data_IF_465358327367
#
_entry.id   IF_465358327367
#
_cell.length_a   1.000
_cell.length_b   1.000
_cell.length_c   1.000
_cell.angle_alpha   90.00
_cell.angle_beta   90.00
_cell.angle_gamma   90.00
#
_symmetry.space_group_name_H-M   'P 1'
#
loop_
_entity.id
_entity.type
_entity.pdbx_description
1 polymer ?
#
# COMPACT_ATOMS: atom_id res chain seq x y z
N UNK A 1 -14.41 -5.68 -5.53
CA UNK A 1 -13.60 -4.55 -6.09
C UNK A 1 -12.49 -4.29 -6.53
N UNK A 2 -11.48 -3.95 -7.39
CA UNK A 2 -10.23 -3.37 -7.47
C UNK A 2 -9.58 -2.74 -6.09
N UNK A 3 -10.36 -2.45 -5.34
CA UNK A 3 -9.44 -1.64 -4.08
C UNK A 3 -9.32 -2.66 -3.46
N UNK A 4 -10.06 -3.59 -3.58
CA UNK A 4 -9.90 -4.96 -2.62
C UNK A 4 -8.94 -5.96 -2.25
N UNK A 5 -7.86 -5.61 -3.62
CA UNK A 5 -6.56 -6.51 -4.29
C UNK A 5 -5.22 -5.23 -3.53
N UNK A 6 -5.66 -4.61 -2.95
CA UNK A 6 -4.27 -3.66 -2.42
C UNK A 6 -4.03 -3.96 -1.50
N UNK A 7 -2.80 -4.03 -0.71
CA UNK A 7 -2.18 -4.72 -0.04
C UNK A 7 -2.22 -3.68 1.59
N UNK A 8 -2.27 -2.46 1.41
CA UNK A 8 -2.67 -2.02 2.72
C UNK A 8 -4.16 -2.14 3.07
N UNK A 9 -5.50 -2.32 2.16
CA UNK A 9 -6.24 -2.41 2.35
C UNK A 9 -6.59 -4.01 3.15
N UNK A 10 -5.85 -4.77 2.19
CA UNK A 10 -5.81 -6.31 3.02
C UNK A 10 -4.79 -6.24 4.06
N UNK A 11 -3.86 -5.46 4.80
CA UNK A 11 -3.15 -5.06 5.45
C UNK A 11 -3.92 -4.92 6.73
N UNK A 12 -4.77 -3.83 6.33
CA UNK A 12 -5.56 -3.04 7.82
C UNK A 12 -6.95 -4.23 8.16
N UNK A 13 -7.66 -5.06 6.96
CA UNK A 13 -8.33 -6.11 7.37
C UNK A 13 -7.50 -7.15 8.19
N UNK A 14 -6.66 -7.36 8.07
CA UNK A 14 -5.96 -8.60 8.90
C UNK A 14 -6.17 -8.11 10.43
N UNK A 15 -5.64 -6.49 10.27
CA UNK A 15 -5.60 -5.63 11.52
C UNK A 15 -7.11 -6.18 12.34
N UNK A 16 -7.63 -5.96 11.90
CA UNK A 16 -9.28 -6.08 12.66
C UNK A 16 -9.90 -7.13 12.58
N UNK A 17 -9.50 -8.26 11.74
CA UNK A 17 -9.63 -9.44 12.22
C UNK A 17 -8.57 -9.95 13.89
N UNK A 18 -7.13 -9.29 13.54
CA UNK A 18 -6.72 -9.68 14.62
C UNK A 18 -7.64 -9.01 16.24
N UNK A 19 -7.67 -7.81 16.06
CA UNK A 19 -8.62 -7.26 17.05
C UNK A 19 -9.70 -7.75 17.30
N UNK A 20 -10.03 -8.35 16.78
CA UNK A 20 -11.97 -9.33 16.84
C UNK A 20 -11.45 -10.65 17.32
N UNK A 21 -10.53 -11.04 17.09
CA UNK A 21 -9.77 -12.27 17.80
C UNK A 21 -9.66 -12.19 19.29
N UNK A 22 -8.81 -10.58 19.40
CA UNK A 22 -8.22 -10.46 20.68
C UNK A 22 -9.14 -10.11 21.59
N UNK A 23 -10.34 -10.02 20.91
CA UNK A 23 -11.32 -9.42 22.03
C UNK A 23 -12.53 -11.06 22.46
N UNK A 24 -12.39 -12.10 21.51
CA UNK A 24 -12.81 -13.17 21.79
C UNK A 24 -11.76 -13.64 22.48
N UNK A 25 -10.77 -13.65 22.91
CA UNK A 25 -9.58 -14.04 23.20
C UNK A 25 -9.80 -13.67 25.52
N UNK A 26 -10.15 -12.09 24.94
CA UNK A 26 -10.31 -11.90 26.13
C UNK A 26 -11.97 -12.04 27.29
N UNK A 27 -12.64 -12.09 26.38
CA UNK A 27 -14.22 -12.72 26.61
C UNK A 27 -13.48 -14.19 27.53
N UNK A 28 -12.93 -15.14 26.55
CA UNK A 28 -12.50 -16.54 27.41
C UNK A 28 -12.12 -16.35 28.52
N UNK A 29 -11.24 -14.94 28.87
CA UNK A 29 -10.63 -15.26 30.22
C UNK A 29 -12.03 -15.24 30.91
N UNK A 30 -12.81 -15.11 31.10
CA UNK A 30 -13.62 -15.10 31.57
C UNK A 30 -14.53 -16.67 32.24
N UNK A 31 -13.87 -17.50 31.55
CA UNK A 31 -13.87 -18.68 31.33
C UNK A 31 -12.62 -19.36 32.21
N UNK A 32 -13.09 -20.93 33.20
CA UNK A 32 -12.06 -22.24 33.08
C UNK A 32 -10.82 -22.19 32.67
N UNK A 33 -9.68 -21.72 33.08
CA UNK A 33 -8.69 -22.13 32.03
C UNK A 33 -8.46 -23.65 32.41
N UNK A 34 -7.60 -24.62 31.78
CA UNK A 34 -7.59 -26.15 32.20
C UNK A 34 -6.12 -25.81 31.57
N UNK A 35 -5.37 -26.51 32.86
CA UNK A 35 -3.48 -26.97 32.48
C UNK A 35 -3.56 -28.31 32.43
N UNK A 36 -2.90 -28.97 31.68
CA UNK A 36 -2.30 -30.34 31.07
C UNK A 36 -0.84 -30.23 31.30
N UNK A 37 -0.23 -30.85 32.09
CA UNK A 37 1.49 -31.08 32.41
C UNK A 37 1.73 -32.55 32.48
N UNK A 38 2.30 -32.99 31.25
CA UNK A 38 3.01 -33.90 31.23
C UNK A 38 4.34 -34.14 31.53
N UNK A 39 5.06 -34.86 31.89
CA UNK A 39 6.59 -35.08 32.12
C UNK A 39 7.15 -36.30 32.57
N UNK A 40 7.69 -36.95 31.06
CA UNK A 40 8.59 -38.13 31.35
C UNK A 40 10.02 -37.93 31.41
N UNK A 41 10.65 -38.46 31.88
CA UNK A 41 12.28 -38.74 31.85
C UNK A 41 12.87 -39.96 32.66
N UNK A 42 13.83 -39.83 32.73
CA UNK A 42 14.90 -41.23 32.97
C UNK A 42 15.74 -40.93 34.40
N UNK A 43 16.15 -41.32 34.76
CA UNK A 43 16.99 -41.22 35.99
C UNK A 43 18.19 -41.74 35.58
N UNK A 44 19.53 -41.47 36.24
CA UNK A 44 20.91 -41.70 35.66
C UNK A 44 21.22 -43.09 35.96
N UNK A 45 21.70 -43.54 34.84
CA UNK A 45 21.89 -45.21 34.47
C UNK A 45 22.62 -45.57 36.30
N UNK A 46 23.45 -44.80 36.65
CA UNK A 46 24.13 -45.97 37.90
C UNK A 46 23.38 -46.46 39.33
N UNK A 47 22.02 -45.29 39.14
CA UNK A 47 21.37 -46.14 40.04
C UNK A 47 20.34 -46.86 40.42
N UNK A 48 19.59 -46.93 38.92
CA UNK A 48 18.95 -47.90 38.39
C UNK A 48 19.24 -49.32 37.95
N UNK A 49 20.13 -49.28 37.57
CA UNK A 49 21.00 -50.35 37.44
C UNK A 49 21.60 -50.75 38.36
N UNK A 50 22.09 -50.53 39.57
CA UNK A 50 22.34 -51.22 41.24
C UNK A 50 21.04 -51.49 41.83
N UNK A 51 19.71 -51.31 41.50
CA UNK A 51 18.93 -52.27 41.80
C UNK A 51 17.34 -52.68 41.08
N UNK A 52 17.62 -52.99 40.07
CA UNK A 52 17.14 -53.38 38.78
C UNK A 52 15.80 -52.69 38.91
N UNK A 53 15.64 -52.00 39.34
CA UNK A 53 14.89 -50.23 38.83
C UNK A 53 14.59 -50.13 37.52
N UNK A 54 13.23 -50.24 36.85
CA UNK A 54 13.06 -49.48 35.60
C UNK A 54 13.14 -47.97 35.85
N UNK A 55 14.20 -47.33 34.56
CA UNK A 55 15.03 -46.29 34.85
C UNK A 55 13.77 -45.09 34.72
N UNK A 56 12.71 -45.18 33.91
CA UNK A 56 11.73 -44.62 33.11
C UNK A 56 10.96 -43.95 33.94
N UNK A 57 10.14 -42.61 34.45
CA UNK A 57 9.59 -41.79 35.28
C UNK A 57 8.86 -41.02 34.68
N UNK A 58 7.36 -40.84 34.76
CA UNK A 58 6.77 -40.07 33.85
C UNK A 58 5.55 -39.82 35.43
N UNK A 59 5.23 -38.62 35.16
CA UNK A 59 4.15 -37.70 35.85
C UNK A 59 3.58 -36.52 35.39
N UNK A 60 2.24 -37.14 35.75
CA UNK A 60 0.89 -36.12 34.93
C UNK A 60 0.27 -35.24 36.05
N UNK A 61 -0.22 -34.58 35.00
CA UNK A 61 -1.00 -33.21 36.51
C UNK A 61 -2.23 -32.42 35.40
N UNK A 62 -3.50 -32.29 36.42
CA UNK A 62 -4.54 -31.49 35.19
C UNK A 62 -4.78 -30.59 36.38
N UNK A 63 -4.26 -29.04 35.99
CA UNK A 63 -5.03 -28.09 36.79
C UNK A 63 -6.50 -27.56 36.21
N UNK A 64 -7.50 -26.93 36.72
CA UNK A 64 -8.54 -25.90 36.62
C UNK A 64 -8.26 -24.70 37.30
N UNK A 65 -8.56 -23.72 36.41
CA UNK A 65 -8.18 -22.85 37.81
C UNK A 65 -9.35 -21.37 36.67
N UNK A 66 -10.71 -20.94 37.94
CA UNK A 66 -11.63 -19.80 37.33
C UNK A 66 -11.36 -18.52 38.54
N UNK A 67 -11.35 -17.96 37.65
CA UNK A 67 -11.22 -16.30 38.31
C UNK A 67 -12.34 -15.92 38.92
N UNK A 68 -12.75 -15.75 40.42
CA UNK A 68 -13.80 -15.44 40.89
C UNK A 68 -14.16 -13.91 41.22
N UNK A 69 -12.69 -14.00 41.67
CA UNK A 69 -13.08 -11.59 41.89
C UNK A 69 -11.83 -11.38 41.51
N UNK A 70 -11.52 -10.87 40.21
CA UNK A 70 -10.55 -9.53 40.22
C UNK A 70 -10.24 -7.96 40.04
N UNK A 71 -11.28 -7.72 40.75
CA UNK A 71 -11.25 -6.63 41.54
C UNK A 71 -11.83 -5.14 40.09
N UNK A 72 -12.69 -6.29 38.39
CA UNK A 72 -13.27 -5.65 37.85
C UNK A 72 -11.96 -5.88 36.52
N UNK A 73 -10.58 -6.33 36.68
CA UNK A 73 -9.73 -6.27 36.12
C UNK A 73 -9.56 -6.89 34.20
N UNK A 74 -10.51 -7.64 34.64
CA UNK A 74 -11.10 -8.78 33.21
C UNK A 74 -12.19 -8.00 32.28
N UNK A 75 -13.06 -7.48 33.05
CA UNK A 75 -14.19 -6.68 32.48
C UNK A 75 -13.54 -5.33 31.65
N UNK A 76 -12.51 -4.41 32.51
CA UNK A 76 -11.55 -3.54 32.08
C UNK A 76 -10.81 -3.71 31.11
N UNK A 77 -10.28 -5.08 30.87
CA UNK A 77 -9.31 -5.67 29.62
C UNK A 77 -10.51 -5.46 28.69
N UNK A 78 -11.90 -6.43 28.74
CA UNK A 78 -12.63 -6.70 27.46
C UNK A 78 -13.20 -5.19 26.81
N UNK A 79 -13.29 -3.95 28.28
CA UNK A 79 -13.62 -2.97 27.31
C UNK A 79 -11.98 -2.17 27.04
N UNK A 80 -11.26 -2.76 26.82
CA UNK A 80 -9.87 -1.93 26.15
C UNK A 80 -10.19 -2.90 24.95
N UNK A 81 -10.14 -4.07 24.80
CA UNK A 81 -9.52 -4.63 23.24
C UNK A 81 -11.06 -4.54 22.72
N UNK A 82 -12.37 -3.75 23.20
CA UNK A 82 -13.82 -3.75 22.36
C UNK A 82 -13.21 -2.28 21.78
N UNK A 83 -12.92 -1.56 22.61
CA UNK A 83 -12.28 -0.05 21.96
C UNK A 83 -11.33 -0.23 21.23
N UNK A 84 -10.35 -1.15 21.59
CA UNK A 84 -8.99 -1.74 19.80
C UNK A 84 -9.57 -2.18 18.37
N UNK A 85 -10.95 -2.87 18.60
CA UNK A 85 -11.57 -3.87 18.06
C UNK A 85 -12.06 -2.40 17.17
N UNK A 86 -12.86 -1.54 17.96
CA UNK A 86 -13.59 -0.43 16.97
C UNK A 86 -12.40 0.45 16.41
N UNK A 87 -11.34 1.00 17.11
CA UNK A 87 -10.23 1.98 16.27
C UNK A 87 -9.78 1.05 15.23
N UNK A 88 -9.41 -0.21 15.05
CA UNK A 88 -9.02 -0.93 13.97
C UNK A 88 -10.22 -0.76 12.98
N UNK A 89 -11.81 -0.99 12.99
CA UNK A 89 -12.85 -1.08 12.07
C UNK A 89 -12.57 0.02 11.78
N UNK A 90 -11.95 1.74 12.46
CA UNK A 90 -12.41 2.69 11.93
C UNK A 90 -11.16 3.09 11.07
N UNK A 91 -10.07 2.82 11.22
CA UNK A 91 -8.76 2.84 10.76
C UNK A 91 -8.60 1.64 9.36
N UNK A 92 -9.55 0.62 9.12
CA UNK A 92 -9.65 0.42 7.80
C UNK A 92 -10.70 0.97 7.17
N UNK A 93 -12.01 1.57 7.77
CA UNK A 93 -12.36 2.48 6.56
C UNK A 93 -11.83 3.84 6.11
N UNK A 94 -10.93 4.24 7.27
CA UNK A 94 -9.78 5.53 6.49
C UNK A 94 -9.28 4.64 5.40
N UNK A 95 -8.36 3.44 5.21
CA UNK A 95 -7.82 3.10 4.42
C UNK A 95 -8.34 2.79 3.11
N UNK A 96 -9.70 2.14 3.27
CA UNK A 96 -10.92 2.20 1.99
C UNK A 96 -11.05 3.48 1.73
N UNK A 97 -10.90 4.52 2.26
CA UNK A 97 -11.73 5.85 1.79
C UNK A 97 -10.69 6.89 1.09
N UNK A 98 -9.27 6.48 1.58
CA UNK A 98 -8.20 6.96 0.59
C UNK A 98 -7.72 6.72 -0.10
N UNK A 99 -7.85 4.79 -0.29
CA UNK A 99 -7.51 4.44 -1.59
C UNK A 99 -8.44 4.70 -2.62
N UNK A 100 -9.80 4.82 -2.38
CA UNK A 100 -11.05 5.58 -3.14
C UNK A 100 -10.65 6.95 -3.73
N UNK A 101 -10.24 7.91 -2.66
CA UNK A 101 -9.68 9.17 -3.06
C UNK A 101 -8.54 9.45 -3.86
N UNK A 102 -7.81 8.10 -4.05
CA UNK A 102 -6.55 7.97 -4.23
C UNK A 102 -6.81 7.87 -6.11
N UNK A 103 -7.56 7.26 -6.39
CA UNK A 103 -8.04 6.27 -7.25
C UNK A 103 -8.90 7.66 -8.40
N UNK A 104 -9.43 8.31 -7.13
CA UNK A 104 -10.49 9.34 -8.11
C UNK A 104 -9.59 10.78 -8.44
N UNK A 105 -8.67 10.94 -7.63
CA UNK A 105 -7.18 12.13 -7.65
C UNK A 105 -6.35 11.42 -9.10
N UNK A 106 -6.11 10.50 -8.83
CA UNK A 106 -5.57 9.76 -10.55
C UNK A 106 -6.86 10.23 -11.72
N UNK A 107 -7.59 9.41 -11.68
CA UNK A 107 -8.64 9.99 -12.81
C UNK A 107 -9.06 10.80 -13.04
N UNK A 108 -8.90 12.37 -12.45
CA UNK A 108 -9.03 13.50 -12.29
C UNK A 108 -7.78 14.23 -13.05
N UNK A 109 -7.14 13.55 -12.46
CA UNK A 109 -5.53 14.24 -13.20
C UNK A 109 -5.78 13.66 -14.50
N UNK A 110 -5.51 12.52 -14.50
CA UNK A 110 -5.77 12.41 -16.42
C UNK A 110 -6.35 13.08 -17.48
N UNK A 111 -7.37 13.02 -16.43
CA UNK A 111 -8.26 14.24 -17.69
C UNK A 111 -7.50 15.69 -17.64
N UNK A 112 -7.42 16.41 -16.79
CA UNK A 112 -6.87 17.61 -16.67
C UNK A 112 -5.92 17.71 -17.19
N UNK A 113 -4.86 16.49 -17.07
CA UNK A 113 -3.57 16.84 -17.36
C UNK A 113 -3.56 16.62 -19.02
N UNK A 114 -3.90 16.05 -19.73
CA UNK A 114 -4.63 15.40 -21.29
C UNK A 114 -5.17 16.74 -21.91
N UNK A 115 -6.19 17.40 -20.86
CA UNK A 115 -6.75 18.70 -21.91
C UNK A 115 -5.40 19.69 -21.91
N UNK A 116 -4.73 19.81 -20.35
CA UNK A 116 -3.80 20.36 -20.46
C UNK A 116 -2.52 20.94 -21.65
N UNK A 117 -2.21 19.61 -21.82
CA UNK A 117 -1.38 18.90 -22.42
C UNK A 117 -1.67 19.69 -24.28
N UNK A 118 -3.04 19.22 -24.46
CA UNK A 118 -3.91 19.79 -25.77
C UNK A 118 -3.68 21.05 -26.36
N UNK A 119 -3.90 21.58 -24.95
CA UNK A 119 -4.05 23.49 -25.61
C UNK A 119 -2.64 24.11 -25.38
N UNK A 120 -1.77 23.05 -24.52
CA UNK A 120 -0.21 23.90 -24.65
C UNK A 120 0.18 23.54 -26.02
N UNK A 121 -0.02 22.16 -26.76
CA UNK A 121 0.24 21.98 -27.83
C UNK A 121 -0.21 23.00 -28.94
N UNK A 122 -1.49 23.44 -28.85
CA UNK A 122 -1.98 24.32 -30.26
C UNK A 122 -1.19 25.98 -29.49
N UNK A 123 -0.84 26.35 -28.18
CA UNK A 123 0.21 27.11 -28.34
C UNK A 123 1.70 26.91 -28.49
N UNK A 124 2.17 25.78 -28.78
CA UNK A 124 3.25 25.68 -29.60
C UNK A 124 3.18 26.05 -30.69
N UNK A 125 2.32 25.63 -31.73
CA UNK A 125 2.02 25.80 -32.91
C UNK A 125 1.69 27.11 -33.39
N UNK A 126 1.13 28.04 -32.43
CA UNK A 126 0.90 29.16 -32.99
C UNK A 126 2.17 30.21 -32.66
N UNK A 127 2.80 29.90 -31.58
CA UNK A 127 4.00 30.12 -31.38
C UNK A 127 4.88 30.16 -32.85
N UNK A 128 5.26 29.24 -33.00
CA UNK A 128 6.00 28.76 -33.96
C UNK A 128 5.43 29.55 -35.13
N UNK A 129 4.12 30.14 -35.63
CA UNK A 129 3.79 30.84 -36.74
C UNK A 129 4.23 31.80 -36.53
N UNK A 130 4.20 32.24 -35.28
CA UNK A 130 4.52 34.02 -34.65
C UNK A 130 5.96 34.32 -34.65
N UNK A 131 6.90 32.94 -34.55
CA UNK A 131 8.50 33.27 -34.58
C UNK A 131 8.42 33.14 -36.16
N UNK A 132 7.85 32.51 -36.88
CA UNK A 132 7.98 32.56 -38.59
C UNK A 132 7.87 34.02 -39.02
N UNK A 133 6.63 34.34 -38.83
CA UNK A 133 6.20 35.62 -39.32
C UNK A 133 7.39 37.07 -38.95
N UNK A 134 7.75 37.04 -36.95
CA UNK A 134 8.64 38.23 -36.50
C UNK A 134 9.95 37.84 -37.79
N UNK A 135 10.72 36.79 -38.01
CA UNK A 135 11.43 36.33 -39.04
C UNK A 135 11.68 37.11 -40.01
N UNK A 136 10.59 36.75 -40.46
CA UNK A 136 10.14 37.51 -41.70
C UNK A 136 10.25 39.03 -41.68
N UNK A 137 9.62 39.33 -40.77
CA UNK A 137 9.58 41.11 -40.75
C UNK A 137 10.71 41.65 -40.41
N UNK A 138 11.88 40.93 -39.29
CA UNK A 138 13.05 40.79 -38.83
C UNK A 138 13.96 40.96 -40.61
N UNK A 139 13.88 40.17 -41.53
CA UNK A 139 14.47 40.46 -42.56
C UNK A 139 14.17 41.40 -43.44
N UNK A 140 12.84 41.54 -43.55
CA UNK A 140 12.33 43.10 -44.20
C UNK A 140 12.53 44.20 -43.77
N UNK A 141 13.62 44.08 -42.24
CA UNK A 141 13.98 45.34 -41.89
C UNK A 141 12.85 46.20 -40.76
N UNK A 142 11.40 45.43 -40.72
CA UNK A 142 10.32 46.16 -40.21
C UNK A 142 10.11 45.43 -38.86
N UNK A 143 10.73 44.89 -38.37
CA UNK A 143 10.74 44.57 -36.66
C UNK A 143 12.43 44.43 -36.24
N UNK A 144 12.24 44.63 -34.68
CA UNK A 144 13.86 44.50 -34.38
C UNK A 144 13.72 43.15 -33.59
N UNK A 145 14.99 42.25 -33.60
CA UNK A 145 15.84 41.19 -33.49
C UNK A 145 15.38 40.63 -32.15
N UNK A 146 15.51 41.80 -30.87
CA UNK A 146 14.63 41.80 -29.66
C UNK A 146 13.75 41.00 -29.66
N UNK A 147 12.69 41.01 -30.22
CA UNK A 147 10.87 41.16 -30.72
C UNK A 147 10.95 39.82 -31.50
N UNK A 148 11.80 39.13 -32.28
CA UNK A 148 11.92 37.64 -32.53
C UNK A 148 12.12 36.57 -31.16
N UNK A 149 13.57 37.27 -30.59
CA UNK A 149 14.31 36.26 -29.66
C UNK A 149 13.13 35.99 -28.71
N UNK A 150 12.38 37.29 -28.31
CA UNK A 150 11.65 37.03 -27.25
C UNK A 150 9.89 36.11 -27.35
N UNK A 151 9.82 36.24 -28.70
CA UNK A 151 9.17 35.12 -29.22
C UNK A 151 9.42 33.75 -29.50
N UNK A 152 10.76 33.47 -29.77
CA UNK A 152 11.63 32.17 -29.63
C UNK A 152 11.58 31.86 -28.10
N UNK A 153 12.33 32.57 -27.20
CA UNK A 153 12.20 32.13 -25.69
C UNK A 153 10.94 31.89 -25.74
N UNK A 154 9.48 32.55 -25.83
CA UNK A 154 8.23 32.10 -25.32
C UNK A 154 7.70 30.17 -25.83
N UNK A 155 8.35 30.76 -27.20
CA UNK A 155 8.16 29.21 -27.86
C UNK A 155 8.86 28.15 -27.05
N UNK A 156 9.87 28.27 -26.58
CA UNK A 156 10.63 27.17 -26.07
C UNK A 156 10.29 27.01 -24.44
N UNK A 157 9.84 27.68 -24.24
CA UNK A 157 9.44 27.95 -22.00
C UNK A 157 7.89 26.93 -22.67
N UNK A 158 7.04 27.58 -24.11
CA UNK A 158 5.93 26.28 -23.99
C UNK A 158 6.28 24.99 -24.28
N UNK A 159 7.51 24.85 -25.22
CA UNK A 159 8.15 23.19 -25.01
C UNK A 159 8.42 22.40 -24.10
N UNK A 160 9.12 23.40 -23.00
CA UNK A 160 9.84 23.04 -22.02
C UNK A 160 8.48 22.24 -21.09
N UNK A 161 7.66 23.57 -20.78
CA UNK A 161 6.05 23.45 -19.98
C UNK A 161 5.40 21.46 -20.95
N UNK A 162 5.32 21.86 -22.20
CA UNK A 162 4.71 20.51 -22.56
C UNK A 162 5.50 19.20 -22.28
N UNK A 163 6.73 19.06 -22.21
CA UNK A 163 7.90 18.27 -21.69
C UNK A 163 7.15 17.66 -20.48
N UNK A 164 7.26 18.65 -19.53
CA UNK A 164 6.47 18.81 -17.89
C UNK A 164 4.95 18.31 -17.42
N UNK A 165 4.26 18.45 -18.55
CA UNK A 165 3.30 17.71 -18.46
C UNK A 165 3.07 16.27 -19.13
N UNK A 166 3.74 16.20 -19.76
CA UNK A 166 3.80 15.01 -20.42
C UNK A 166 4.38 14.04 -19.33
N UNK A 167 5.76 14.57 -18.60
CA UNK A 167 6.49 13.70 -17.38
C UNK A 167 5.14 13.52 -16.01
N UNK A 168 4.42 14.42 -15.85
CA UNK A 168 3.51 14.24 -14.88
C UNK A 168 2.48 13.61 -15.33
N UNK A 169 1.88 13.30 -16.96
CA UNK A 169 1.08 12.50 -17.38
C UNK A 169 1.23 10.96 -16.85
N UNK A 170 2.78 10.90 -17.49
CA UNK A 170 3.46 9.13 -17.40
C UNK A 170 3.33 9.01 -16.05
N UNK A 171 3.65 9.65 -14.89
CA UNK A 171 4.04 9.58 -13.34
C UNK A 171 2.07 9.43 -12.75
N UNK A 172 1.13 9.92 -13.42
CA UNK A 172 0.24 9.47 -13.00
C UNK A 172 -0.81 8.11 -13.67
N UNK A 173 -0.04 7.56 -14.66
CA UNK A 173 -0.71 6.82 -15.18
C UNK A 173 -0.34 5.42 -14.81
N UNK A 174 1.08 6.04 -13.94
CA UNK A 174 1.95 4.60 -12.92
C UNK A 174 1.53 4.56 -11.41
N UNK A 175 1.09 6.15 -10.92
CA UNK A 175 0.23 5.87 -9.81
C UNK A 175 -1.25 5.08 -9.83
N UNK A 176 -1.65 5.97 -10.95
CA UNK A 176 -3.45 5.30 -11.06
C UNK A 176 -3.08 3.22 -11.11
N UNK A 177 -1.82 2.98 -11.97
CA UNK A 177 -2.04 1.78 -12.19
C UNK A 177 -1.58 0.84 -10.40
N UNK A 178 -0.25 1.63 -9.58
CA UNK A 178 -0.52 1.26 -8.42
C UNK A 178 -1.85 1.05 -7.55
N UNK A 179 -2.54 2.54 -7.90
CA UNK A 179 -3.76 2.57 -6.93
C UNK A 179 -5.01 1.74 -7.44
N UNK A 180 -4.68 1.37 -8.25
CA UNK A 180 -6.00 0.20 -8.91
C UNK A 180 -5.56 -1.30 -8.15
N UNK A 181 -3.92 -1.43 -7.56
CA UNK A 181 -3.68 -2.51 -6.93
C UNK A 181 -3.68 -3.31 -7.66
N UNK A 182 -2.55 -2.98 -8.45
CA UNK A 182 -1.70 -3.90 -9.85
C UNK A 182 -1.15 -5.28 -8.65
N UNK A 183 -1.79 -6.42 -9.73
CA UNK A 183 -1.08 -7.40 -8.52
C UNK A 183 0.41 -7.69 -8.51
N UNK A 184 0.61 -7.83 -6.89
CA UNK A 184 2.47 -8.00 -6.91
C UNK A 184 2.67 -9.18 -6.79
N UNK A 185 1.48 -10.40 -7.12
CA UNK A 185 1.69 -11.71 -7.56
C UNK A 185 1.71 -12.10 -8.64
N UNK A 186 1.58 -11.26 -9.65
CA UNK A 186 1.60 -11.91 -11.66
C UNK A 186 3.36 -10.99 -11.78
N UNK A 187 4.37 -12.76 -11.68
CA UNK A 187 5.70 -12.09 -12.96
C UNK A 187 5.17 -11.43 -13.97
N UNK A 188 5.98 -10.26 -14.49
CA UNK A 188 5.53 -9.35 -15.38
C UNK A 188 5.57 -9.68 -16.45
N UNK A 189 4.30 -9.69 -17.37
CA UNK A 189 3.60 -10.69 -18.58
C UNK A 189 4.37 -9.69 -19.32
N UNK A 190 5.94 -9.92 -19.75
CA UNK A 190 6.28 -9.47 -20.45
C UNK A 190 5.76 -9.70 -21.95
N UNK A 191 5.22 -8.65 -22.77
CA UNK A 191 4.49 -9.15 -24.02
C UNK A 191 5.68 -10.00 -25.02
N UNK A 192 5.74 -11.07 -25.25
CA UNK A 192 6.23 -12.06 -25.88
C UNK A 192 6.94 -11.34 -27.39
N UNK A 193 5.99 -10.49 -28.08
CA UNK A 193 6.96 -9.34 -29.09
C UNK A 193 8.44 -8.68 -28.38
N UNK A 194 8.51 -8.44 -27.40
CA UNK A 194 9.69 -8.07 -26.45
C UNK A 194 10.81 -8.98 -26.23
N UNK A 195 10.17 -10.41 -25.92
CA UNK A 195 11.06 -11.59 -25.80
C UNK A 195 12.07 -11.80 -26.83
N UNK A 196 11.30 -11.84 -27.85
CA UNK A 196 11.57 -12.39 -29.51
C UNK A 196 12.45 -11.33 -30.02
N UNK A 197 12.41 -10.38 -29.41
CA UNK A 197 13.72 -9.38 -30.01
C UNK A 197 15.18 -9.25 -29.29
N UNK A 198 14.98 -9.90 -28.03
CA UNK A 198 16.22 -10.41 -27.55
C UNK A 198 17.30 -11.28 -27.59
N UNK A 199 16.49 -12.38 -28.05
CA UNK A 199 17.46 -13.49 -28.56
C UNK A 199 18.45 -12.91 -30.03
N UNK A 200 19.37 -13.58 -29.77
CA UNK A 200 20.56 -13.45 -30.44
C UNK A 200 20.43 -14.28 -31.85
#
# INVERSE_FOLDING_TARGET
SLVGRRPDVLAAEQQVRSAFRGLEADRLALLPDFSFQLSVGRFAENIGSLLDINPWMGHSAIGMQIPIYEGGALVAQIDIADAQEQAAVAAYGSTVLNAFNEVETDLGNEYYLSRGLGYVDKAIVSLGKAVILANDRYQAGAADMQSMLQLQTRELAARANALDLRYSLLANRVNLYLALGSSFDDKPVIPQQLASALEP
#
